data_IF_941087024222
#
_entry.id   IF_941087024222
#
_cell.length_a   1.000
_cell.length_b   1.000
_cell.length_c   1.000
_cell.angle_alpha   90.00
_cell.angle_beta   90.00
_cell.angle_gamma   90.00
#
_symmetry.space_group_name_H-M   'P 1'
#
loop_
_entity.id
_entity.type
_entity.pdbx_description
1 polymer ?
#
# COMPACT_ATOMS: atom_id res chain seq x y z
N UNK A 1 14.81 -24.31 -72.33
CA UNK A 1 14.68 -25.62 -70.95
C UNK A 1 16.03 -24.97 -70.36
N UNK A 2 16.28 -25.17 -69.65
CA UNK A 2 15.73 -24.99 -67.92
C UNK A 2 16.63 -24.06 -66.76
N UNK A 3 16.42 -22.77 -65.75
CA UNK A 3 16.03 -23.30 -65.06
C UNK A 3 17.20 -23.38 -63.75
N UNK A 4 17.29 -22.51 -62.96
CA UNK A 4 17.49 -22.21 -61.32
C UNK A 4 19.25 -22.77 -61.08
N UNK A 5 20.08 -21.99 -60.22
CA UNK A 5 20.18 -21.23 -59.02
C UNK A 5 20.39 -19.92 -58.89
N UNK A 6 20.01 -18.58 -58.97
CA UNK A 6 19.83 -18.09 -57.24
C UNK A 6 21.12 -18.45 -55.77
N UNK A 7 21.91 -17.89 -55.71
CA UNK A 7 22.21 -17.60 -54.31
C UNK A 7 22.21 -16.34 -54.31
N UNK A 8 21.45 -15.43 -53.35
CA UNK A 8 21.20 -14.59 -52.83
C UNK A 8 22.02 -14.19 -51.43
N UNK A 9 23.28 -13.50 -51.78
CA UNK A 9 23.61 -13.32 -50.92
C UNK A 9 22.94 -11.82 -50.42
N UNK A 10 22.14 -12.11 -49.94
CA UNK A 10 20.85 -11.12 -48.82
C UNK A 10 21.98 -10.96 -47.32
N UNK A 11 22.65 -10.34 -47.15
CA UNK A 11 23.46 -9.56 -46.25
C UNK A 11 22.01 -9.37 -45.29
N UNK A 12 21.67 -10.10 -44.63
CA UNK A 12 20.93 -9.85 -43.30
C UNK A 12 21.67 -8.67 -42.42
N UNK A 13 20.69 -7.43 -42.86
CA UNK A 13 20.80 -6.39 -41.87
C UNK A 13 19.52 -6.59 -40.95
N UNK A 14 20.30 -7.43 -40.18
CA UNK A 14 19.36 -7.24 -38.67
C UNK A 14 19.21 -5.78 -37.91
N UNK A 15 18.48 -5.30 -38.57
CA UNK A 15 18.04 -3.85 -37.84
C UNK A 15 18.15 -5.11 -36.55
N UNK A 16 18.54 -4.27 -35.55
CA UNK A 16 18.44 -4.49 -33.95
C UNK A 16 17.49 -3.06 -34.06
N UNK A 17 15.96 -3.79 -34.00
CA UNK A 17 14.86 -2.88 -33.32
C UNK A 17 15.45 -3.20 -31.80
N UNK A 18 16.14 -2.31 -31.22
CA UNK A 18 16.42 -2.17 -29.76
C UNK A 18 14.68 -2.40 -29.60
N UNK A 19 14.23 -2.75 -28.85
CA UNK A 19 12.31 -2.66 -28.49
C UNK A 19 13.27 -1.57 -27.00
N UNK A 20 13.30 -0.03 -27.62
CA UNK A 20 13.24 1.00 -26.45
C UNK A 20 11.90 0.61 -26.17
N UNK A 21 11.50 -0.06 -24.70
CA UNK A 21 10.29 0.61 -24.02
C UNK A 21 9.66 2.18 -24.24
N UNK A 22 8.96 2.31 -25.01
CA UNK A 22 8.36 4.22 -25.24
C UNK A 22 8.54 4.22 -23.52
N UNK A 23 8.73 5.06 -22.85
CA UNK A 23 8.89 5.79 -21.79
C UNK A 23 8.13 7.04 -21.81
N UNK A 24 7.01 6.87 -21.97
CA UNK A 24 6.17 7.94 -21.91
C UNK A 24 6.69 9.13 -20.97
N UNK A 25 7.18 10.29 -20.76
CA UNK A 25 7.87 11.12 -19.96
C UNK A 25 7.15 11.62 -18.93
N UNK A 26 5.73 11.80 -19.52
CA UNK A 26 4.74 12.33 -19.23
C UNK A 26 3.65 11.77 -18.09
N UNK A 27 3.77 10.39 -18.26
CA UNK A 27 3.51 9.63 -17.40
C UNK A 27 3.90 9.47 -15.85
N UNK A 28 2.69 9.67 -14.82
CA UNK A 28 3.39 8.81 -13.65
C UNK A 28 2.37 7.94 -12.74
N UNK A 29 2.99 6.68 -12.95
CA UNK A 29 2.52 5.99 -11.91
C UNK A 29 2.06 5.86 -10.64
N UNK A 30 1.32 5.82 -9.61
CA UNK A 30 1.41 5.39 -8.23
C UNK A 30 0.80 4.50 -8.04
N UNK A 31 1.08 2.93 -7.53
CA UNK A 31 0.34 1.89 -7.16
C UNK A 31 0.16 2.26 -5.24
N UNK A 32 -0.91 2.17 -5.41
CA UNK A 32 -0.72 2.56 -3.69
C UNK A 32 -2.56 2.18 -3.21
N UNK A 33 -2.21 1.85 -1.91
CA UNK A 33 -3.33 1.14 -1.10
C UNK A 33 -3.73 2.02 -0.38
N UNK A 34 -3.74 3.69 -1.01
CA UNK A 34 -4.76 4.79 -0.59
C UNK A 34 -6.31 4.38 -0.60
N UNK A 35 -6.90 5.14 -0.06
CA UNK A 35 -8.44 5.08 -0.08
C UNK A 35 -8.86 5.90 -1.43
N UNK A 36 -10.15 5.45 -2.12
CA UNK A 36 -10.49 6.26 -3.34
C UNK A 36 -11.06 7.65 -3.28
N UNK A 37 -11.55 7.61 -1.68
CA UNK A 37 -12.33 9.10 -1.43
C UNK A 37 -10.43 9.70 -1.34
N UNK A 38 -9.91 9.38 -0.70
CA UNK A 38 -8.05 9.97 -0.90
C UNK A 38 -7.74 10.54 -1.87
N UNK A 39 -7.83 9.76 -3.30
CA UNK A 39 -7.47 9.52 -4.59
C UNK A 39 -8.21 10.77 -5.37
N UNK A 40 -9.48 11.06 -5.02
CA UNK A 40 -10.27 11.62 -5.67
C UNK A 40 -9.81 13.06 -5.33
N UNK A 41 -9.43 13.37 -4.30
CA UNK A 41 -9.47 14.54 -3.10
C UNK A 41 -7.66 15.18 -3.75
N UNK A 42 -6.99 14.34 -3.92
CA UNK A 42 -5.52 14.60 -4.51
C UNK A 42 -5.20 14.50 -6.11
N UNK A 43 -6.18 14.02 -7.16
CA UNK A 43 -5.80 14.06 -8.31
C UNK A 43 -5.85 15.37 -8.67
N UNK A 44 -7.01 16.52 -8.18
CA UNK A 44 -7.43 17.56 -8.65
C UNK A 44 -6.16 18.38 -8.56
N UNK A 45 -5.51 18.33 -7.60
CA UNK A 45 -4.50 19.24 -6.70
C UNK A 45 -3.17 19.13 -7.89
N UNK A 46 -2.90 17.40 -8.20
CA UNK A 46 -2.00 17.05 -8.82
C UNK A 46 -1.45 18.10 -10.06
N UNK A 47 -3.08 17.50 -10.73
CA UNK A 47 -3.67 18.29 -12.24
C UNK A 47 -3.15 19.95 -11.84
N UNK A 48 -3.45 20.46 -11.28
CA UNK A 48 -3.38 22.22 -11.12
C UNK A 48 -1.56 22.06 -11.13
N UNK A 49 -0.88 21.36 -10.27
CA UNK A 49 0.59 21.56 -9.79
C UNK A 49 1.37 21.10 -10.77
N UNK A 50 0.60 20.09 -11.79
CA UNK A 50 1.77 19.63 -12.87
C UNK A 50 1.30 18.88 -13.76
N UNK A 51 0.30 20.28 -14.55
CA UNK A 51 -0.43 20.00 -15.63
C UNK A 51 -0.23 19.58 -16.86
N UNK A 52 1.15 19.26 -16.97
CA UNK A 52 1.80 18.74 -18.13
C UNK A 52 2.01 17.33 -17.31
N UNK A 53 1.82 16.98 -16.51
CA UNK A 53 2.36 15.35 -16.21
C UNK A 53 0.66 14.23 -16.27
N UNK A 54 0.29 13.41 -16.66
CA UNK A 54 -0.88 12.47 -16.66
C UNK A 54 -0.40 11.27 -14.94
N UNK A 55 -1.21 11.24 -14.28
CA UNK A 55 -0.96 10.88 -13.39
C UNK A 55 -1.96 9.70 -13.44
N UNK A 56 -1.93 8.36 -13.53
CA UNK A 56 -2.43 7.01 -13.19
C UNK A 56 -2.38 6.08 -11.35
N UNK A 57 -3.62 5.85 -11.21
CA UNK A 57 -3.60 4.99 -10.22
C UNK A 57 -3.68 3.77 -10.07
N UNK A 58 -3.03 2.50 -9.62
CA UNK A 58 -3.25 1.45 -9.32
C UNK A 58 -3.73 1.54 -7.87
N UNK A 59 -4.93 1.16 -7.66
CA UNK A 59 -5.36 1.27 -6.13
C UNK A 59 -5.59 -0.33 -5.87
N UNK A 60 -5.46 -0.74 -4.84
CA UNK A 60 -5.47 -2.49 -4.49
C UNK A 60 -4.98 -2.63 -2.88
N UNK A 61 -5.26 -3.62 -2.57
CA UNK A 61 -4.51 -3.87 -0.84
C UNK A 61 -3.41 -4.32 -1.11
N UNK A 62 -2.21 -3.72 -0.02
CA UNK A 62 -0.46 -3.95 -0.13
C UNK A 62 -0.50 -5.39 -0.76
N UNK A 63 -0.63 -6.36 0.09
CA UNK A 63 -0.12 -7.74 -0.69
C UNK A 63 -0.64 -7.73 -1.90
N UNK A 64 -1.69 -7.28 -2.33
CA UNK A 64 -1.86 -7.61 -4.17
C UNK A 64 -0.91 -6.36 -4.56
N UNK A 65 -0.68 -5.20 -4.54
CA UNK A 65 0.50 -4.61 -5.07
C UNK A 65 1.86 -5.18 -4.92
N UNK A 66 1.99 -5.73 -3.82
CA UNK A 66 3.62 -6.57 -3.57
C UNK A 66 3.38 -7.50 -4.61
N UNK A 67 2.48 -8.22 -4.74
CA UNK A 67 2.50 -9.54 -5.80
C UNK A 67 2.27 -8.69 -7.23
N UNK A 68 2.06 -7.95 -7.67
CA UNK A 68 1.95 -7.10 -9.34
C UNK A 68 3.09 -6.42 -9.54
N UNK A 69 3.78 -5.97 -8.55
CA UNK A 69 5.48 -4.91 -8.83
C UNK A 69 6.64 -6.31 -8.53
N UNK A 70 5.96 -7.21 -7.99
CA UNK A 70 6.84 -8.39 -7.79
C UNK A 70 6.77 -9.02 -9.35
N UNK A 71 5.89 -9.46 -9.51
CA UNK A 71 5.67 -10.20 -11.21
C UNK A 71 5.78 -9.34 -12.20
N UNK A 72 5.96 -7.91 -12.07
CA UNK A 72 6.69 -7.06 -13.15
C UNK A 72 7.84 -7.06 -13.11
N UNK A 73 8.64 -6.91 -12.06
CA UNK A 73 10.15 -7.03 -11.89
C UNK A 73 10.44 -8.40 -12.56
N UNK A 74 10.13 -9.55 -12.25
CA UNK A 74 10.56 -10.67 -12.40
C UNK A 74 9.67 -10.49 -14.52
N UNK A 75 9.00 -9.98 -14.69
CA UNK A 75 9.04 -9.60 -15.87
C UNK A 75 9.75 -8.47 -16.97
N UNK A 76 10.92 -8.02 -16.29
CA UNK A 76 11.75 -7.26 -16.76
C UNK A 76 11.86 -5.86 -16.10
N UNK A 77 10.62 -5.17 -15.16
CA UNK A 77 10.42 -4.07 -14.71
C UNK A 77 9.13 -3.59 -14.94
N UNK A 78 9.15 -2.72 -13.40
CA UNK A 78 7.49 -1.88 -13.12
C UNK A 78 7.00 -0.97 -13.94
N UNK A 79 5.89 -0.96 -14.22
CA UNK A 79 5.03 0.97 -14.42
C UNK A 79 5.46 1.71 -13.39
N UNK A 80 5.35 1.48 -12.04
CA UNK A 80 5.04 2.32 -10.78
C UNK A 80 6.68 2.86 -10.64
N UNK A 81 6.23 3.99 -10.73
CA UNK A 81 6.88 5.41 -10.65
C UNK A 81 6.91 5.28 -8.86
N UNK A 82 5.56 5.56 -8.54
CA UNK A 82 5.32 5.43 -6.90
C UNK A 82 4.51 4.63 -6.20
N UNK A 83 5.54 4.05 -4.97
CA UNK A 83 4.64 3.27 -4.16
C UNK A 83 4.44 3.43 -2.64
N UNK A 84 3.46 3.49 -2.84
CA UNK A 84 2.35 3.67 -1.46
C UNK A 84 1.67 2.49 -1.04
N UNK A 85 1.97 1.96 0.11
CA UNK A 85 1.41 0.62 0.58
C UNK A 85 2.43 0.62 2.34
N UNK A 86 1.59 -0.17 3.25
CA UNK A 86 1.78 -0.56 4.16
C UNK A 86 2.48 -1.12 4.95
N UNK A 87 3.06 -2.06 4.34
CA UNK A 87 4.30 -3.45 4.23
C UNK A 87 5.62 -2.82 4.20
N UNK A 88 6.24 -2.47 5.37
CA UNK A 88 7.53 -2.12 5.56
C UNK A 88 9.00 -3.05 5.27
N UNK A 89 8.45 -3.78 5.61
CA UNK A 89 9.24 -4.87 5.30
C UNK A 89 9.35 -5.44 3.43
N UNK A 90 8.64 -5.38 2.59
CA UNK A 90 8.21 -5.22 1.13
C UNK A 90 9.51 -4.34 0.61
N UNK A 91 9.27 -3.05 1.31
CA UNK A 91 10.41 -1.98 1.28
C UNK A 91 12.16 -2.13 1.59
N UNK A 92 11.76 -2.57 2.97
CA UNK A 92 13.55 -3.17 3.45
C UNK A 92 13.94 -4.38 2.09
N UNK A 93 13.23 -5.28 2.01
CA UNK A 93 13.36 -5.94 0.84
C UNK A 93 14.01 -5.71 -0.47
N UNK A 94 13.26 -4.91 -0.65
CA UNK A 94 12.96 -3.44 -2.10
C UNK A 94 14.69 -3.33 -1.83
N UNK A 95 15.00 -2.68 -0.62
CA UNK A 95 16.55 -1.79 -0.51
C UNK A 95 17.39 -2.84 -0.47
N UNK A 96 17.80 -3.99 -0.07
CA UNK A 96 18.47 -4.94 -0.38
C UNK A 96 18.58 -5.33 -1.84
N UNK A 97 17.57 -5.55 -2.50
CA UNK A 97 17.69 -5.94 -3.98
C UNK A 97 18.57 -4.71 -4.48
N UNK A 98 18.17 -3.54 -3.96
CA UNK A 98 18.87 -2.30 -4.87
C UNK A 98 17.81 -1.83 -6.24
N UNK A 99 16.33 -1.65 -5.39
CA UNK A 99 14.88 -1.64 -6.69
C UNK A 99 14.76 -0.57 -6.24
N UNK A 100 14.99 0.44 -5.31
CA UNK A 100 14.23 1.53 -4.59
C UNK A 100 15.37 3.29 -5.08
N UNK A 101 14.87 3.91 -5.69
CA UNK A 101 15.42 5.20 -6.02
C UNK A 101 15.38 6.14 -4.46
N UNK A 102 16.50 6.50 -4.49
CA UNK A 102 16.78 7.33 -3.07
C UNK A 102 16.98 8.85 -3.11
N UNK A 103 15.51 9.03 -2.72
CA UNK A 103 14.96 10.44 -2.18
C UNK A 103 14.34 10.54 -1.29
N UNK A 104 15.20 12.01 -0.72
CA UNK A 104 14.56 12.97 0.57
C UNK A 104 13.43 13.76 0.18
N UNK A 105 12.49 13.76 0.92
CA UNK A 105 11.43 15.18 0.33
C UNK A 105 12.33 16.23 1.29
N UNK A 106 11.81 17.32 0.87
CA UNK A 106 12.07 18.83 1.32
C UNK A 106 11.86 18.82 2.52
N UNK A 107 10.46 18.27 3.17
CA UNK A 107 9.78 18.46 4.35
C UNK A 107 10.13 17.46 5.30
N UNK A 108 11.29 16.43 5.06
CA UNK A 108 11.44 15.22 5.81
C UNK A 108 11.79 15.41 7.12
N UNK A 109 12.01 17.05 7.57
CA UNK A 109 12.39 17.73 8.91
C UNK A 109 10.59 17.89 9.72
N UNK A 110 9.59 17.39 9.05
CA UNK A 110 8.63 17.75 9.66
C UNK A 110 8.03 16.51 9.91
N UNK A 111 8.36 15.15 9.74
CA UNK A 111 7.92 14.06 9.71
C UNK A 111 8.61 13.50 11.31
N UNK A 112 8.18 12.55 12.48
CA UNK A 112 8.31 13.22 13.86
C UNK A 112 9.12 11.70 14.11
N UNK A 113 10.43 12.43 14.92
CA UNK A 113 11.43 10.74 14.63
C UNK A 113 11.46 9.87 14.61
N UNK A 114 10.52 9.16 15.20
CA UNK A 114 10.27 7.56 15.26
C UNK A 114 9.11 7.15 14.21
N UNK A 115 9.07 7.91 13.10
CA UNK A 115 8.58 7.55 11.75
C UNK A 115 9.45 7.85 10.53
N UNK A 116 10.64 8.91 10.92
CA UNK A 116 11.97 9.12 9.98
C UNK A 116 12.70 8.02 9.59
N UNK A 117 12.69 7.66 8.71
CA UNK A 117 13.64 6.77 7.74
C UNK A 117 14.63 7.89 7.79
N UNK A 118 15.64 7.64 7.83
CA UNK A 118 16.95 8.62 7.32
C UNK A 118 17.89 8.14 6.20
N UNK A 119 17.33 7.18 5.81
CA UNK A 119 17.99 6.68 4.09
C UNK A 119 17.94 7.05 3.08
N UNK A 120 16.75 7.07 3.12
CA UNK A 120 15.64 7.91 2.03
C UNK A 120 15.84 7.01 0.57
N UNK A 121 15.24 5.85 0.66
CA UNK A 121 14.49 5.17 0.42
C UNK A 121 12.87 4.91 0.40
N UNK A 122 12.58 5.40 1.42
CA UNK A 122 11.13 5.38 2.09
C UNK A 122 10.63 6.43 2.93
N UNK A 123 9.22 6.92 2.83
CA UNK A 123 8.90 8.22 3.50
C UNK A 123 7.40 7.65 4.22
N UNK A 124 7.52 8.16 5.86
CA UNK A 124 6.26 7.59 6.15
C UNK A 124 5.26 8.92 5.59
N UNK A 125 4.28 8.67 5.20
CA UNK A 125 3.06 9.42 4.33
C UNK A 125 2.05 9.83 5.02
N UNK A 126 1.58 8.50 6.02
CA UNK A 126 0.09 8.85 6.79
C UNK A 126 0.33 7.28 8.25
N UNK A 127 0.23 8.46 9.11
CA UNK A 127 -0.37 7.00 10.15
C UNK A 127 -1.57 6.93 10.07
N UNK A 128 -2.46 5.26 9.72
CA UNK A 128 -3.26 4.99 10.09
C UNK A 128 -3.55 5.06 11.65
N UNK A 129 -4.46 5.19 12.38
CA UNK A 129 -5.19 5.12 13.36
C UNK A 129 -5.90 3.86 13.95
N UNK A 130 -5.78 3.00 14.76
CA UNK A 130 -6.75 1.89 14.65
C UNK A 130 -7.39 2.43 15.88
N UNK A 131 -8.76 2.96 15.47
CA UNK A 131 -9.97 3.50 16.67
C UNK A 131 -10.92 3.04 16.99
N UNK A 132 -11.10 3.02 18.40
CA UNK A 132 -12.93 2.47 18.74
C UNK A 132 -13.82 3.28 17.86
N UNK A 133 -14.57 3.15 17.38
CA UNK A 133 -15.91 3.80 16.73
C UNK A 133 -17.60 3.34 17.60
N UNK A 134 -18.69 3.90 17.93
CA UNK A 134 -19.68 3.53 17.61
C UNK A 134 -20.53 4.43 17.05
N UNK A 135 -22.06 3.75 17.51
CA UNK A 135 -23.45 4.92 17.32
C UNK A 135 -23.69 5.76 18.20
N UNK A 136 -23.43 7.12 18.01
CA UNK A 136 -23.86 7.97 18.58
C UNK A 136 -25.18 8.14 18.62
N UNK A 137 -26.80 7.54 17.81
CA UNK A 137 -27.69 7.73 18.16
C UNK A 137 -27.79 6.34 19.18
N UNK A 138 -27.38 5.55 19.20
CA UNK A 138 -28.10 4.62 19.69
C UNK A 138 -27.06 4.37 21.39
N UNK A 139 -25.69 4.98 21.87
CA UNK A 139 -25.26 5.14 23.05
C UNK A 139 -24.66 6.64 23.09
N UNK A 140 -25.15 6.48 24.17
CA UNK A 140 -24.40 8.14 24.61
C UNK A 140 -23.03 8.35 24.73
N UNK A 141 -22.67 9.29 24.10
CA UNK A 141 -20.80 9.65 24.60
C UNK A 141 -20.36 9.27 25.78
N UNK A 142 -21.21 9.71 27.41
CA UNK A 142 -20.82 9.41 28.78
C UNK A 142 -20.79 7.63 28.71
N UNK A 143 -21.73 7.05 28.18
CA UNK A 143 -21.87 5.56 28.32
C UNK A 143 -20.72 4.25 27.92
N UNK A 144 -20.26 5.01 26.50
CA UNK A 144 -19.49 4.81 25.26
C UNK A 144 -18.51 4.32 25.67
N UNK A 145 -17.78 3.16 25.37
CA UNK A 145 -16.51 2.45 26.08
C UNK A 145 -15.26 3.30 25.92
N UNK A 146 -14.36 3.93 26.83
CA UNK A 146 -13.54 4.52 26.65
C UNK A 146 -11.87 4.15 26.33
N UNK A 147 -11.98 2.94 26.41
CA UNK A 147 -10.89 2.09 26.49
C UNK A 147 -11.56 0.59 25.91
N UNK A 148 -10.21 0.18 25.03
CA UNK A 148 -10.39 -1.50 24.55
C UNK A 148 -10.55 -2.42 25.61
N UNK A 149 -10.41 -2.04 27.08
CA UNK A 149 -10.62 -2.90 27.86
C UNK A 149 -11.97 -3.02 28.13
N UNK A 150 -13.04 -1.82 28.17
CA UNK A 150 -14.23 -1.59 28.56
C UNK A 150 -14.90 -2.27 27.85
N UNK A 151 -14.36 -2.62 26.20
CA UNK A 151 -15.34 -3.28 25.36
C UNK A 151 -15.95 -4.80 25.79
N UNK A 152 -14.89 -5.71 26.86
CA UNK A 152 -15.09 -6.86 27.41
C UNK A 152 -15.95 -6.53 28.58
N UNK A 153 -16.62 -6.24 28.69
CA UNK A 153 -17.13 -5.30 30.01
C UNK A 153 -18.85 -6.43 29.29
N UNK A 154 -19.34 -7.11 30.19
CA UNK A 154 -20.82 -7.77 29.84
C UNK A 154 -21.67 -6.91 29.25
N UNK A 155 -21.97 -5.38 29.88
CA UNK A 155 -23.04 -4.65 29.53
C UNK A 155 -22.95 -4.20 28.15
N UNK A 156 -21.51 -4.85 27.06
CA UNK A 156 -21.68 -4.78 25.97
C UNK A 156 -21.90 -5.65 24.85
N UNK A 157 -22.35 -7.01 25.70
CA UNK A 157 -23.22 -8.35 24.69
C UNK A 157 -24.26 -7.98 23.60
N UNK A 158 -23.31 -8.60 22.71
CA UNK A 158 -24.27 -8.71 21.43
C UNK A 158 -24.37 -6.85 20.52
N UNK A 159 -23.17 -6.33 21.20
CA UNK A 159 -23.29 -4.20 20.57
C UNK A 159 -21.55 -4.04 20.32
N UNK A 160 -20.74 -5.21 20.29
CA UNK A 160 -19.22 -4.86 19.46
C UNK A 160 -19.37 -5.85 18.31
N UNK A 161 -18.46 -5.19 17.67
CA UNK A 161 -18.56 -5.88 15.91
C UNK A 161 -17.23 -5.98 15.42
N UNK A 162 -16.20 -6.80 14.94
CA UNK A 162 -14.58 -6.24 14.34
C UNK A 162 -14.46 -7.46 13.21
N UNK A 163 -13.96 -6.84 12.43
CA UNK A 163 -13.24 -7.82 11.32
C UNK A 163 -12.82 -9.00 11.88
N UNK A 164 -12.48 -9.79 10.86
CA UNK A 164 -11.56 -10.98 11.03
C UNK A 164 -10.23 -10.71 10.63
N UNK A 165 -9.58 -11.08 11.90
CA UNK A 165 -8.01 -10.92 11.68
C UNK A 165 -7.08 -12.10 10.69
N UNK A 166 -7.80 -12.82 10.07
CA UNK A 166 -7.91 -13.90 9.23
C UNK A 166 -7.73 -13.00 7.82
N UNK A 167 -8.41 -12.53 7.94
CA UNK A 167 -9.09 -11.73 6.08
C UNK A 167 -8.62 -10.21 6.20
N UNK A 168 -7.91 -9.32 7.65
CA UNK A 168 -7.64 -8.28 7.41
C UNK A 168 -6.45 -8.16 8.34
N UNK A 169 -4.95 -7.74 8.01
CA UNK A 169 -4.03 -7.52 8.25
C UNK A 169 -3.72 -6.12 9.40
N UNK A 170 -4.73 -5.07 8.75
CA UNK A 170 -4.66 -4.47 9.93
C UNK A 170 -5.79 -4.73 11.82
N UNK A 171 -6.95 -5.41 10.77
CA UNK A 171 -6.75 -6.58 12.67
C UNK A 171 -6.95 -7.66 12.81
N UNK A 172 -5.37 -8.15 11.92
CA UNK A 172 -4.35 -9.01 12.68
C UNK A 172 -3.35 -8.10 13.77
N UNK A 173 -3.06 -6.79 13.12
CA UNK A 173 -2.22 -6.06 13.84
C UNK A 173 -2.65 -5.52 15.20
N UNK A 174 -4.07 -5.25 14.91
CA UNK A 174 -4.73 -4.83 16.18
C UNK A 174 -5.37 -6.06 17.09
N UNK A 175 -5.65 -7.06 17.09
CA UNK A 175 -5.41 -8.17 18.03
C UNK A 175 -3.96 -8.52 18.36
N UNK A 176 -2.96 -8.48 17.22
CA UNK A 176 -1.67 -8.58 18.16
C UNK A 176 -1.31 -8.02 19.24
N UNK A 177 -1.74 -6.28 18.90
CA UNK A 177 -1.35 -5.56 20.09
C UNK A 177 -2.11 -5.65 21.65
N UNK A 178 -3.97 -5.76 20.99
CA UNK A 178 -4.76 -6.19 22.53
C UNK A 178 -4.21 -7.48 22.79
N UNK A 179 -3.33 -8.55 22.09
CA UNK A 179 -2.99 -9.72 22.57
C UNK A 179 -1.77 -9.65 23.64
N UNK A 180 -1.10 -8.27 23.31
CA UNK A 180 0.18 -8.18 24.02
C UNK A 180 0.21 -7.31 25.18
N UNK A 181 -0.86 -6.47 24.93
CA UNK A 181 -1.21 -5.77 26.33
C UNK A 181 -2.57 -5.80 27.32
N UNK A 182 -3.23 -6.61 26.83
CA UNK A 182 -4.28 -7.96 27.42
C UNK A 182 -4.33 -9.26 27.86
N UNK A 183 -3.36 -9.87 26.89
CA UNK A 183 -3.52 -11.32 27.11
C UNK A 183 -4.56 -12.03 26.52
N UNK A 184 -4.74 -12.94 26.43
CA UNK A 184 -5.86 -14.10 25.55
C UNK A 184 -7.16 -14.16 26.65
N UNK A 185 -6.95 -13.64 28.11
CA UNK A 185 -8.29 -13.51 28.90
C UNK A 185 -9.50 -12.29 28.74
N UNK A 186 -8.15 -11.27 27.81
CA UNK A 186 -9.26 -10.35 27.33
C UNK A 186 -10.39 -10.73 25.86
N UNK A 187 -9.88 -12.01 24.89
CA UNK A 187 -10.58 -12.32 23.52
C UNK A 187 -11.38 -13.10 24.32
N UNK A 188 -11.40 -14.12 25.87
CA UNK A 188 -11.69 -15.02 25.76
C UNK A 188 -13.40 -14.13 26.47
N UNK A 189 -13.07 -13.14 27.16
CA UNK A 189 -14.04 -12.26 27.69
C UNK A 189 -14.73 -11.62 26.60
N UNK A 190 -14.31 -11.07 25.73
CA UNK A 190 -14.94 -10.90 24.13
C UNK A 190 -15.66 -11.97 23.36
N UNK A 191 -15.54 -12.83 23.64
CA UNK A 191 -15.88 -13.96 23.37
C UNK A 191 -17.39 -14.41 23.69
N UNK A 192 -17.21 -14.33 25.28
CA UNK A 192 -18.57 -14.35 25.66
C UNK A 192 -19.55 -12.88 26.29
N UNK A 193 -19.23 -12.18 25.55
CA UNK A 193 -19.94 -11.26 25.03
C UNK A 193 -20.72 -11.08 23.56
N UNK A 194 -20.46 -12.60 22.77
CA UNK A 194 -21.07 -12.62 21.53
C UNK A 194 -20.39 -11.76 20.53
N UNK A 195 -19.13 -11.88 20.46
CA UNK A 195 -18.42 -11.21 19.51
C UNK A 195 -17.27 -12.21 19.16
#
# INVERSE_FOLDING_TARGET
MSVFKRFCVCLALLSLVSCKKEVNENEVWIYGSIYKDTIADIEPQLKEKFPDLDFHFYQAGSEEIATKVNAEILAGGTKADILIFSDRFWYEEAIEQGLLHKYVPKNVDKVPEFLKNTDGYYSAVSIPLMVMIYNSDAISDKDAPKTFKEMADPKWKGKFATGSPLASGTNFTTVAFLQKEYGWDYFKALRKNDT
#
